data_IF_801451759103
#
_entry.id   IF_801451759103
#
_cell.length_a   1.000
_cell.length_b   1.000
_cell.length_c   1.000
_cell.angle_alpha   90.00
_cell.angle_beta   90.00
_cell.angle_gamma   90.00
#
_symmetry.space_group_name_H-M   'P 1'
#
loop_
_entity.id
_entity.type
_entity.pdbx_description
1 polymer ?
#
# COMPACT_ATOMS: atom_id res chain seq x y z
N UNK A 1 -25.28 -1.41 -14.84
CA UNK A 1 -24.50 -1.19 -14.12
C UNK A 1 -23.34 -1.05 -14.66
N UNK A 2 -22.91 -0.02 -14.40
CA UNK A 2 -21.45 0.53 -15.24
C UNK A 2 -20.56 -0.61 -14.51
N UNK A 3 -19.33 -0.81 -15.78
CA UNK A 3 -18.31 -1.17 -15.19
C UNK A 3 -17.54 -0.78 -14.19
N UNK A 4 -17.10 -1.33 -13.17
CA UNK A 4 -16.20 -1.04 -11.64
C UNK A 4 -14.41 -0.90 -12.23
N UNK A 5 -14.28 -0.07 -11.66
CA UNK A 5 -12.56 0.63 -12.03
C UNK A 5 -11.72 -1.04 -11.24
N UNK A 6 -10.93 -1.31 -11.74
CA UNK A 6 -9.85 -2.65 -10.77
C UNK A 6 -9.16 -1.51 -10.24
N UNK A 7 -9.45 -1.62 -8.92
CA UNK A 7 -8.29 -0.96 -8.26
C UNK A 7 -7.14 -1.80 -7.57
N UNK A 8 -5.99 -1.68 -7.35
CA UNK A 8 -4.99 -2.07 -6.44
C UNK A 8 -4.34 -1.44 -5.86
N UNK A 9 -4.09 -1.05 -4.32
CA UNK A 9 -3.57 -0.10 -3.61
C UNK A 9 -2.43 -0.85 -3.26
N UNK A 10 -0.78 -0.13 -3.10
CA UNK A 10 0.40 -0.27 -2.40
C UNK A 10 0.20 0.60 -1.32
N UNK A 11 0.27 -0.09 -0.02
CA UNK A 11 -0.03 0.47 1.20
C UNK A 11 0.80 0.01 2.26
N UNK A 12 1.13 1.15 3.36
CA UNK A 12 1.77 0.45 5.02
C UNK A 12 1.08 1.14 6.11
N UNK A 13 -0.26 0.41 6.07
CA UNK A 13 -1.55 0.49 6.85
C UNK A 13 -1.13 1.49 8.12
N UNK A 14 -1.07 3.08 8.07
CA UNK A 14 -1.40 3.96 9.27
C UNK A 14 -2.37 4.77 9.17
N UNK A 15 -2.77 5.62 10.28
CA UNK A 15 -4.17 6.16 10.08
C UNK A 15 -4.96 6.65 9.46
N UNK A 16 -4.03 7.50 8.34
CA UNK A 16 -4.68 7.95 7.13
C UNK A 16 -4.82 6.74 5.82
N UNK A 17 -3.79 5.92 5.81
CA UNK A 17 -4.60 4.99 4.86
C UNK A 17 -5.35 4.45 5.37
N UNK A 18 -5.83 3.61 7.07
CA UNK A 18 -6.72 3.70 6.95
C UNK A 18 -7.89 4.06 6.55
N UNK A 19 -7.97 5.25 7.01
CA UNK A 19 -9.55 6.08 6.43
C UNK A 19 -9.13 6.43 4.78
N UNK A 20 -8.04 5.71 4.08
CA UNK A 20 -8.28 6.29 2.81
C UNK A 20 -8.67 4.51 2.24
N UNK A 21 -8.25 3.31 2.87
CA UNK A 21 -9.10 2.00 2.53
C UNK A 21 -10.41 1.77 2.68
N UNK A 22 -10.76 2.78 4.04
CA UNK A 22 -12.11 2.63 4.15
C UNK A 22 -13.24 3.30 3.41
N UNK A 23 -12.76 4.23 2.76
CA UNK A 23 -13.24 5.54 1.65
C UNK A 23 -13.10 4.40 0.45
N UNK A 24 -12.11 3.53 -0.13
CA UNK A 24 -11.95 2.74 -1.44
C UNK A 24 -13.17 1.64 -1.13
N UNK A 25 -13.22 1.03 -0.05
CA UNK A 25 -14.33 -0.38 0.09
C UNK A 25 -15.28 0.10 0.17
N UNK A 26 -15.95 1.83 0.50
CA UNK A 26 -17.52 2.42 0.55
C UNK A 26 -17.73 2.74 -0.79
N UNK A 27 -16.33 2.82 -1.66
CA UNK A 27 -16.77 3.62 -3.02
C UNK A 27 -17.26 2.34 -4.03
N UNK A 28 -18.85 2.48 -4.78
CA UNK A 28 -19.16 1.83 -5.77
C UNK A 28 -18.75 1.66 -7.30
N UNK A 29 -17.73 2.86 -7.07
CA UNK A 29 -17.35 3.14 -8.62
C UNK A 29 -16.08 2.07 -8.73
N UNK A 30 -15.21 1.81 -7.68
CA UNK A 30 -13.88 1.40 -7.45
C UNK A 30 -14.34 -0.38 -6.89
N UNK A 31 -13.46 -1.37 -8.01
CA UNK A 31 -13.13 -2.42 -7.27
C UNK A 31 -12.29 -3.09 -6.77
N UNK A 32 -11.91 -3.06 -5.48
CA UNK A 32 -10.44 -2.84 -5.11
C UNK A 32 -10.05 -4.70 -4.79
N UNK A 33 -9.00 -4.63 -6.05
CA UNK A 33 -9.08 -6.24 -6.50
C UNK A 33 -8.15 -6.94 -5.51
N UNK A 34 -7.62 -6.17 -4.56
CA UNK A 34 -6.30 -6.43 -4.11
C UNK A 34 -5.77 -5.42 -3.07
N UNK A 35 -4.59 -5.58 -2.13
CA UNK A 35 -3.80 -5.05 -1.23
C UNK A 35 -2.62 -5.43 -1.08
N UNK A 36 -1.60 -4.51 -1.52
CA UNK A 36 -0.17 -5.28 -0.98
C UNK A 36 0.51 -4.00 -0.48
N UNK A 37 1.12 -4.69 0.65
CA UNK A 37 1.86 -3.95 1.38
C UNK A 37 3.47 -3.95 2.09
N UNK A 38 3.53 -2.73 2.24
CA UNK A 38 5.20 -2.46 2.03
C UNK A 38 5.38 -1.45 3.88
N UNK A 39 6.61 -2.03 4.17
CA UNK A 39 7.31 -1.12 5.84
C UNK A 39 7.07 0.39 5.16
N UNK A 40 6.47 1.23 6.08
CA UNK A 40 6.89 2.56 5.99
C UNK A 40 6.55 3.40 7.68
N UNK A 41 5.35 3.30 7.82
CA UNK A 41 4.72 3.85 8.92
C UNK A 41 5.00 3.21 10.33
N UNK A 42 4.81 1.92 10.04
CA UNK A 42 5.84 0.54 10.91
C UNK A 42 6.42 0.00 10.29
N UNK A 43 6.73 -0.95 11.09
CA UNK A 43 7.67 -2.35 10.58
C UNK A 43 6.05 -3.38 9.70
N UNK A 44 6.81 -4.29 8.74
CA UNK A 44 6.20 -4.58 7.85
C UNK A 44 5.04 -5.83 8.44
N UNK A 45 5.07 -6.59 9.26
CA UNK A 45 4.64 -7.29 10.38
C UNK A 45 3.14 -6.99 10.76
N UNK A 46 3.76 -5.43 11.44
CA UNK A 46 2.22 -4.17 11.52
C UNK A 46 1.66 -3.78 10.73
N UNK A 47 1.96 -3.54 9.31
CA UNK A 47 1.46 -3.12 8.39
C UNK A 47 0.51 -4.05 7.42
N UNK A 48 0.45 -5.29 7.21
CA UNK A 48 0.34 -6.81 7.34
C UNK A 48 -0.91 -7.14 7.97
N UNK A 49 -0.67 -6.86 9.57
CA UNK A 49 -1.45 -7.06 10.58
C UNK A 49 -2.73 -5.70 10.58
N UNK A 50 -2.18 -4.61 10.57
CA UNK A 50 -3.15 -3.90 10.04
C UNK A 50 -3.92 -3.81 8.95
N UNK A 51 -3.59 -4.22 7.87
CA UNK A 51 -4.07 -4.40 6.22
C UNK A 51 -5.45 -5.29 6.54
N UNK A 52 -4.69 -6.15 6.96
CA UNK A 52 -5.88 -7.56 7.40
C UNK A 52 -6.97 -7.15 8.56
N UNK A 53 -6.48 -6.62 9.37
CA UNK A 53 -7.87 -6.47 10.36
C UNK A 53 -8.37 -4.91 9.81
N UNK A 54 -8.04 -4.27 9.13
CA UNK A 54 -8.90 -2.88 8.01
C UNK A 54 -10.09 -4.19 7.40
N UNK A 55 -9.25 -5.33 6.89
CA UNK A 55 -10.51 -6.11 6.08
C UNK A 55 -11.29 -6.43 6.44
N UNK A 56 -10.96 -6.69 7.96
CA UNK A 56 -12.12 -7.57 8.62
C UNK A 56 -13.01 -6.75 9.25
N UNK A 57 -12.82 -5.89 9.71
CA UNK A 57 -13.88 -4.43 10.13
C UNK A 57 -14.52 -3.91 9.15
N UNK A 58 -14.13 -3.69 7.80
CA UNK A 58 -15.17 -3.50 6.63
C UNK A 58 -15.89 -4.74 6.26
N UNK A 59 -15.70 -5.74 6.45
CA UNK A 59 -16.24 -6.51 5.89
C UNK A 59 -15.91 -7.42 4.74
N UNK A 60 -14.78 -6.83 4.08
CA UNK A 60 -13.66 -7.27 2.85
C UNK A 60 -12.74 -7.81 3.17
N UNK A 61 -13.11 -9.49 3.50
CA UNK A 61 -12.41 -10.16 3.69
C UNK A 61 -12.36 -11.17 2.29
N UNK A 62 -12.85 -10.41 1.15
CA UNK A 62 -12.50 -11.11 -0.30
C UNK A 62 -11.60 -10.57 -0.79
N UNK A 63 -11.22 -8.80 -0.21
CA UNK A 63 -9.63 -8.74 -0.97
C UNK A 63 -8.81 -9.42 -0.31
N UNK A 64 -7.72 -9.60 -1.44
CA UNK A 64 -6.57 -10.73 -1.12
C UNK A 64 -5.61 -9.29 -0.57
N UNK A 65 -4.43 -9.95 0.58
CA UNK A 65 -3.61 -8.66 0.92
C UNK A 65 -2.35 -9.76 1.00
N UNK A 66 -1.13 -9.02 0.28
CA UNK A 66 -0.17 -9.92 -0.29
C UNK A 66 1.07 -8.84 0.75
N UNK A 67 1.84 -9.10 1.23
CA UNK A 67 3.70 -9.01 2.17
C UNK A 67 4.28 -8.82 0.83
N UNK A 68 5.44 -7.60 0.98
CA UNK A 68 5.85 -6.67 0.23
C UNK A 68 7.44 -6.82 0.93
N UNK A 69 7.79 -5.59 0.63
CA UNK A 69 9.12 -5.85 1.53
C UNK A 69 9.45 -5.11 2.67
N UNK A 70 10.13 -6.05 3.49
CA UNK A 70 9.87 -5.03 5.15
C UNK A 70 11.22 -4.29 5.05
N UNK A 71 11.93 -3.86 4.11
CA UNK A 71 13.40 -3.00 3.98
C UNK A 71 13.14 -2.47 2.50
N UNK A 72 13.50 -0.77 2.86
CA UNK A 72 14.13 -0.33 1.19
C UNK A 72 15.07 -0.76 0.34
N UNK A 73 15.13 -0.66 -0.96
CA UNK A 73 16.16 -0.98 -1.76
C UNK A 73 17.60 -0.91 -1.27
N UNK A 74 18.15 0.21 -0.88
CA UNK A 74 19.28 0.61 -0.71
C UNK A 74 20.11 1.22 0.54
N UNK A 75 18.99 2.08 1.03
CA UNK A 75 19.32 2.68 2.35
C UNK A 75 18.31 2.37 3.37
N UNK A 76 18.73 2.09 4.78
CA UNK A 76 18.11 1.86 5.42
C UNK A 76 17.29 3.08 6.12
N UNK A 77 16.36 2.94 6.07
CA UNK A 77 15.24 4.01 6.70
C UNK A 77 14.12 3.68 8.33
N UNK A 78 14.25 4.88 8.78
CA UNK A 78 13.65 5.05 10.42
C UNK A 78 12.19 4.71 9.95
N UNK A 79 11.14 3.85 10.45
CA UNK A 79 9.66 3.99 10.68
C UNK A 79 9.03 5.39 11.18
N UNK A 80 7.78 5.76 11.09
CA UNK A 80 6.90 6.49 11.71
C UNK A 80 6.31 6.33 12.85
N UNK A 81 6.69 5.28 13.61
CA UNK A 81 5.60 4.68 14.82
C UNK A 81 5.59 6.06 15.81
N UNK A 82 6.64 6.94 15.71
CA UNK A 82 6.59 8.39 16.52
C UNK A 82 5.16 8.61 16.26
N UNK A 83 4.42 9.05 15.11
CA UNK A 83 3.37 9.41 14.68
C UNK A 83 2.31 8.68 14.87
N UNK A 84 2.58 6.92 14.50
CA UNK A 84 1.29 6.40 14.41
C UNK A 84 1.15 5.25 15.58
N UNK A 85 1.95 5.42 16.36
CA UNK A 85 1.71 4.32 17.55
C UNK A 85 2.87 3.45 17.35
N UNK A 86 3.55 2.31 18.11
CA UNK A 86 4.32 1.07 18.21
C UNK A 86 3.83 0.18 17.10
N UNK A 87 2.14 0.07 17.07
CA UNK A 87 1.13 -0.78 15.99
C UNK A 87 0.66 -0.30 15.02
N UNK A 88 1.32 1.08 14.47
CA UNK A 88 0.70 1.96 13.46
C UNK A 88 -0.91 2.38 13.50
N UNK A 89 -1.49 2.27 14.47
CA UNK A 89 -2.98 2.83 14.74
C UNK A 89 -3.28 3.45 16.18
N UNK A 90 -2.04 3.91 16.48
CA UNK A 90 -1.90 4.33 18.02
C UNK A 90 -2.25 3.30 19.09
N UNK A 91 -1.68 2.70 19.51
CA UNK A 91 -1.51 1.48 20.38
C UNK A 91 -2.76 1.28 20.73
N UNK A 92 -3.75 0.96 19.92
CA UNK A 92 -5.06 1.25 20.62
C UNK A 92 -5.33 -1.03 21.08
N UNK A 93 -4.45 -1.57 20.44
CA UNK A 93 -4.87 -3.17 21.18
C UNK A 93 -5.42 -3.74 20.18
N UNK A 94 -5.79 -3.37 18.79
CA UNK A 94 -6.79 -3.94 18.57
C UNK A 94 -6.27 -6.00 18.25
N UNK A 95 -7.26 -6.77 18.36
CA UNK A 95 -6.59 -7.89 18.22
C UNK A 95 -6.62 -8.87 17.02
N UNK A 96 -5.77 -9.62 16.94
CA UNK A 96 -5.53 -10.48 15.54
C UNK A 96 -6.64 -9.82 14.29
N UNK A 97 -6.88 -10.60 13.39
CA UNK A 97 -6.96 -11.04 12.00
C UNK A 97 -7.58 -12.18 12.32
N UNK A 98 -8.15 -12.85 12.11
CA UNK A 98 -9.08 -14.52 11.70
C UNK A 98 -8.10 -14.71 10.60
N UNK A 99 -7.87 -14.00 9.51
CA UNK A 99 -7.55 -14.67 8.01
C UNK A 99 -5.61 -14.44 7.98
N UNK A 100 -5.12 -15.01 7.36
CA UNK A 100 -3.76 -14.84 7.11
C UNK A 100 -3.49 -13.94 5.52
N UNK A 101 -2.48 -13.27 5.53
CA UNK A 101 -1.98 -12.97 4.29
C UNK A 101 -1.50 -14.14 3.09
N UNK A 102 -1.89 -13.92 2.11
CA UNK A 102 -1.47 -14.11 0.83
C UNK A 102 0.03 -14.65 0.74
N UNK A 103 0.18 -15.82 0.17
CA UNK A 103 1.47 -16.75 0.23
C UNK A 103 2.56 -15.63 -1.02
N UNK A 104 1.80 -15.25 -2.00
CA UNK A 104 2.42 -14.70 -2.88
C UNK A 104 3.04 -13.20 -2.63
N UNK A 105 3.81 -13.29 -3.23
CA UNK A 105 4.78 -11.37 -2.72
C UNK A 105 4.62 -10.15 -3.42
N UNK A 106 3.96 -9.27 -2.94
CA UNK A 106 3.91 -8.26 -3.39
C UNK A 106 4.11 -7.83 -4.68
N UNK A 107 5.45 -7.79 -4.90
CA UNK A 107 6.07 -7.41 -6.75
C UNK A 107 5.15 -8.09 -7.79
N UNK A 108 5.34 -9.55 -7.54
CA UNK A 108 4.37 -10.72 -7.76
C UNK A 108 3.14 -10.55 -7.89
N UNK A 109 2.70 -10.08 -6.81
CA UNK A 109 1.23 -10.18 -7.39
C UNK A 109 0.61 -8.32 -8.03
N UNK A 110 1.63 -7.71 -7.99
CA UNK A 110 1.37 -6.41 -8.38
C UNK A 110 1.35 -6.79 -10.06
N UNK A 111 2.62 -7.35 -10.71
CA UNK A 111 2.82 -8.21 -11.81
C UNK A 111 1.74 -8.84 -12.68
N UNK A 112 1.21 -9.84 -11.61
CA UNK A 112 0.10 -10.63 -11.86
C UNK A 112 -1.13 -9.58 -12.19
N UNK A 113 -1.94 -9.01 -11.30
CA UNK A 113 -2.52 -8.14 -11.42
C UNK A 113 -2.60 -6.91 -12.66
N UNK A 114 -1.18 -6.57 -12.64
CA UNK A 114 -0.95 -6.25 -13.90
C UNK A 114 -1.32 -6.14 -15.87
N UNK A 115 -1.18 -7.99 -15.41
CA UNK A 115 -1.46 -8.52 -16.65
C UNK A 115 -2.73 -8.93 -16.78
N UNK A 116 -3.60 -9.14 -15.77
CA UNK A 116 -4.98 -9.56 -15.65
C UNK A 116 -5.74 -8.62 -16.02
N UNK A 117 -5.60 -6.73 -15.60
CA UNK A 117 -6.14 -6.33 -15.89
C UNK A 117 -5.68 -5.09 -16.68
N UNK A 118 -4.58 -5.44 -17.71
CA UNK A 118 -4.01 -4.96 -18.59
C UNK A 118 -4.42 -3.56 -19.03
N UNK A 119 -4.23 -2.33 -19.18
CA UNK A 119 -5.57 -0.92 -19.90
C UNK A 119 -6.35 -0.48 -18.86
N UNK A 120 -6.65 -1.46 -17.88
CA UNK A 120 -7.93 -0.90 -16.92
C UNK A 120 -7.25 -0.88 -15.60
N UNK A 121 -6.53 -1.51 -15.11
CA UNK A 121 -6.11 -1.03 -13.87
C UNK A 121 -5.52 0.19 -13.26
N UNK A 122 -5.80 0.29 -12.19
CA UNK A 122 -5.73 1.58 -11.78
C UNK A 122 -4.83 1.53 -10.14
N UNK A 123 -3.41 1.92 -10.50
CA UNK A 123 -2.54 1.44 -9.38
C UNK A 123 -2.45 2.45 -8.22
N UNK A 124 -2.37 2.51 -6.98
CA UNK A 124 -2.75 3.98 -6.07
C UNK A 124 -1.49 3.32 -4.91
N UNK A 125 -0.16 3.85 -4.78
CA UNK A 125 0.44 3.94 -4.01
C UNK A 125 0.34 5.06 -2.73
N UNK A 126 0.02 4.62 -1.41
CA UNK A 126 -0.09 5.25 -0.18
C UNK A 126 1.35 5.58 0.40
N UNK A 127 2.05 4.46 0.42
CA UNK A 127 3.13 4.54 0.97
C UNK A 127 4.27 4.38 0.52
N UNK A 128 5.96 3.98 0.97
CA UNK A 128 6.92 4.02 0.06
C UNK A 128 6.69 2.54 -0.97
N UNK A 129 7.39 3.52 -2.27
CA UNK A 129 7.53 2.55 -3.79
C UNK A 129 8.35 1.71 -3.79
N UNK A 130 8.54 1.08 -2.48
CA UNK A 130 9.55 -0.38 -2.65
C UNK A 130 9.16 -1.61 -3.45
N UNK A 131 7.94 -1.90 -3.06
CA UNK A 131 7.05 -2.86 -3.87
C UNK A 131 7.09 -2.68 -5.23
N UNK A 132 6.61 -1.51 -5.30
CA UNK A 132 6.55 -0.90 -7.18
C UNK A 132 7.77 -0.93 -7.65
N UNK A 133 9.05 -0.49 -7.15
CA UNK A 133 10.46 -0.40 -7.45
C UNK A 133 10.61 -1.71 -7.80
N UNK A 134 10.25 -2.64 -7.32
CA UNK A 134 10.48 -4.24 -7.31
C UNK A 134 9.89 -4.82 -8.62
N UNK A 135 8.54 -4.42 -8.20
CA UNK A 135 8.07 -4.87 -9.81
C UNK A 135 8.33 -4.79 -10.78
N UNK A 136 8.57 -3.32 -11.21
CA UNK A 136 9.09 -2.72 -12.55
C UNK A 136 10.46 -3.31 -12.56
N UNK A 137 11.57 -3.72 -11.45
CA UNK A 137 12.68 -4.24 -11.44
C UNK A 137 12.35 -5.23 -12.67
N UNK A 138 11.46 -6.26 -11.72
CA UNK A 138 11.44 -7.81 -12.43
C UNK A 138 10.68 -7.14 -13.82
N UNK A 139 9.73 -6.29 -13.99
CA UNK A 139 9.42 -6.35 -15.41
C UNK A 139 9.04 -4.49 -15.66
N UNK A 140 9.96 -4.29 -16.83
CA UNK A 140 10.34 -3.31 -17.30
C UNK A 140 8.94 -2.67 -18.20
N UNK A 141 8.35 -3.76 -18.45
CA UNK A 141 6.91 -3.19 -19.76
C UNK A 141 5.34 -3.24 -18.25
N UNK A 142 6.03 -2.87 -16.95
CA UNK A 142 4.72 -2.75 -16.13
C UNK A 142 4.11 -1.48 -16.53
N UNK A 143 4.90 -0.49 -16.84
CA UNK A 143 4.12 1.15 -17.41
C UNK A 143 3.22 1.16 -18.14
N UNK A 144 3.48 0.21 -19.22
CA UNK A 144 2.64 -0.03 -20.50
C UNK A 144 1.57 -0.62 -20.38
N UNK A 145 0.96 -1.44 -19.60
CA UNK A 145 -0.37 -1.71 -18.97
C UNK A 145 -0.94 -1.70 -17.50
N UNK A 146 -0.39 -0.34 -16.81
CA UNK A 146 -0.67 0.22 -15.55
C UNK A 146 -2.03 1.28 -16.52
N UNK A 147 -3.45 1.56 -16.30
CA UNK A 147 -4.23 2.78 -16.84
C UNK A 147 -3.44 4.16 -16.05
N UNK A 148 -3.62 3.75 -14.88
CA UNK A 148 -3.24 5.25 -14.20
C UNK A 148 -2.58 4.38 -12.76
N UNK A 149 -1.10 5.49 -12.60
CA UNK A 149 -0.62 5.35 -11.44
C UNK A 149 -0.77 6.36 -10.37
N UNK A 150 -1.25 6.72 -9.42
CA UNK A 150 -1.56 7.69 -8.56
C UNK A 150 -0.74 7.82 -7.35
N UNK A 151 0.10 8.12 -7.34
CA UNK A 151 1.39 8.29 -5.64
C UNK A 151 0.93 9.60 -4.56
N UNK A 152 0.73 8.80 -3.58
CA UNK A 152 0.65 10.01 -2.10
C UNK A 152 2.07 10.13 -1.86
N UNK A 153 3.16 10.62 -2.00
CA UNK A 153 4.02 11.09 -1.90
C UNK A 153 5.11 12.74 -2.45
N UNK A 154 5.68 12.72 -1.83
CA UNK A 154 6.84 14.57 -2.55
C UNK A 154 6.37 15.55 -2.04
N UNK A 155 7.01 16.46 -1.96
CA UNK A 155 6.79 18.46 -2.03
C UNK A 155 7.23 18.78 -2.95
N UNK A 156 6.38 19.59 -3.92
CA UNK A 156 7.10 20.23 -4.88
C UNK A 156 7.15 21.63 -4.24
N UNK A 157 5.76 22.27 -3.98
CA UNK A 157 6.00 23.38 -3.83
C UNK A 157 5.89 23.87 -2.35
N UNK A 158 6.00 23.33 -1.85
CA UNK A 158 5.95 22.81 0.31
C UNK A 158 7.23 22.32 0.90
N UNK A 159 6.72 22.61 2.09
CA UNK A 159 7.87 21.78 3.08
C UNK A 159 7.90 20.70 2.68
N UNK A 160 9.24 19.69 3.37
CA UNK A 160 8.93 18.11 3.37
C UNK A 160 8.79 17.90 5.07
N UNK A 161 8.01 16.76 5.14
CA UNK A 161 7.59 16.36 6.08
C UNK A 161 8.65 15.30 7.69
N UNK A 162 9.59 14.81 7.18
CA UNK A 162 10.32 14.27 7.25
C UNK A 162 12.17 15.20 7.62
N UNK A 163 11.89 15.60 6.33
CA UNK A 163 13.15 16.86 6.31
C UNK A 163 12.85 17.67 5.79
N UNK A 164 13.42 19.31 5.87
CA UNK A 164 12.89 20.77 5.03
C UNK A 164 12.52 20.42 3.16
N UNK A 165 13.21 19.19 3.02
CA UNK A 165 13.21 19.03 1.47
C UNK A 165 12.89 17.45 1.05
N UNK A 166 12.24 16.49 2.31
CA UNK A 166 11.79 15.58 1.59
C UNK A 166 10.39 15.18 2.89
N UNK A 167 9.94 14.41 1.65
CA UNK A 167 7.99 14.13 2.32
C UNK A 167 8.79 12.33 2.60
N UNK A 168 8.07 12.02 3.58
CA UNK A 168 8.11 10.66 4.11
C UNK A 168 8.22 9.51 3.25
N UNK A 169 7.45 9.16 2.69
CA UNK A 169 7.20 8.26 1.55
C UNK A 169 8.06 8.18 0.74
N UNK A 170 8.76 9.20 -0.15
CA UNK A 170 9.62 9.09 -0.82
C UNK A 170 10.94 9.15 0.02
N UNK A 171 11.21 9.74 1.04
CA UNK A 171 12.25 9.87 1.79
C UNK A 171 12.70 8.73 2.58
N UNK A 172 11.97 7.48 2.35
CA UNK A 172 11.69 5.69 2.64
C UNK A 172 12.77 5.10 2.20
N UNK A 173 12.08 5.40 0.62
CA UNK A 173 12.83 4.76 -0.49
C UNK A 173 13.14 6.01 -1.49
N UNK A 174 14.41 6.71 -1.60
CA UNK A 174 14.18 7.36 -3.00
C UNK A 174 14.95 6.84 -4.17
#
# INVERSE_FOLDING_TARGET
MSKKIPLLIDTDPGVDDALALLMAFADERHDVVALTVAAGNVGLEYTVRNALKLCEVAGREDVPVFAGTPDPLVYPAEDAAHVHGRDGFGDVDLPLAARKVEAEHAALAILRLSHQYAGELLLVALGPLTNIALALKLDPSLPQRVKRFVVMGGAITGHGNITPAAEFNIAFDP
#
